data_IF_467105021751
#
_entry.id   IF_467105021751
#
_cell.length_a   1.000
_cell.length_b   1.000
_cell.length_c   1.000
_cell.angle_alpha   90.00
_cell.angle_beta   90.00
_cell.angle_gamma   90.00
#
_symmetry.space_group_name_H-M   'P 1'
#
loop_
_entity.id
_entity.type
_entity.pdbx_description
1 polymer ?
#
# COMPACT_ATOMS: atom_id res chain seq x y z
N UNK A 1 -4.52 -0.66 -15.14
CA UNK A 1 -3.11 -0.99 -14.97
C UNK A 1 -2.26 0.35 -14.75
N UNK A 2 -2.36 1.24 -15.48
CA UNK A 2 -1.78 2.59 -15.71
C UNK A 2 -1.21 3.24 -13.88
N UNK A 3 -2.21 3.88 -13.42
CA UNK A 3 -2.33 4.18 -12.34
C UNK A 3 -1.98 3.68 -11.22
N UNK A 4 -1.62 2.14 -10.63
CA UNK A 4 -0.44 1.29 -9.70
C UNK A 4 0.74 1.65 -10.75
N UNK A 5 0.79 1.28 -11.69
CA UNK A 5 2.43 1.66 -12.14
C UNK A 5 2.65 2.58 -11.91
N UNK A 6 2.36 3.88 -12.29
CA UNK A 6 2.57 5.29 -12.08
C UNK A 6 2.96 5.51 -10.81
N UNK A 7 2.06 4.78 -9.20
CA UNK A 7 1.85 5.00 -7.79
C UNK A 7 3.47 4.42 -7.79
N UNK A 8 3.60 2.72 -8.39
CA UNK A 8 4.68 2.20 -8.05
C UNK A 8 6.18 3.00 -8.34
N UNK A 9 6.29 3.65 -9.55
CA UNK A 9 6.99 4.00 -9.69
C UNK A 9 7.64 5.59 -8.96
N UNK A 10 6.57 6.64 -8.76
CA UNK A 10 6.53 7.73 -7.75
C UNK A 10 6.69 7.76 -6.32
N UNK A 11 6.16 6.33 -6.04
CA UNK A 11 5.97 5.93 -4.52
C UNK A 11 6.32 4.59 -4.00
N UNK A 12 7.47 4.44 -4.10
CA UNK A 12 7.40 2.62 -4.20
C UNK A 12 7.67 2.44 -2.50
N UNK A 13 6.65 1.29 -2.52
CA UNK A 13 6.69 0.78 -0.83
C UNK A 13 6.98 -0.70 -1.41
N UNK A 14 8.18 -0.54 0.03
CA UNK A 14 9.07 -2.01 -0.39
C UNK A 14 7.89 -3.03 0.43
N UNK A 15 7.78 -4.11 -0.52
CA UNK A 15 6.77 -5.74 0.28
C UNK A 15 5.38 -5.45 0.40
N UNK A 16 4.98 -4.10 -0.03
CA UNK A 16 3.43 -4.41 -0.66
C UNK A 16 3.04 -4.13 -2.29
N UNK A 17 1.76 -3.99 -2.12
CA UNK A 17 1.39 -3.58 -3.54
C UNK A 17 -0.03 -2.88 -3.22
N UNK A 18 -0.04 -1.94 -4.12
CA UNK A 18 -1.12 -1.53 -5.04
C UNK A 18 -2.25 -2.03 -5.04
N UNK A 19 -3.04 -2.00 -4.22
CA UNK A 19 -4.78 -2.60 -3.88
C UNK A 19 -5.39 -2.12 -5.00
N UNK A 20 -7.55 -2.35 -4.31
CA UNK A 20 -7.89 -1.52 -4.90
C UNK A 20 -8.18 -0.20 -5.13
N UNK A 21 -8.54 0.48 -6.22
CA UNK A 21 -8.96 1.69 -6.26
C UNK A 21 -10.00 2.80 -6.23
N UNK A 22 -10.27 3.56 -5.36
CA UNK A 22 -11.74 4.26 -4.83
C UNK A 22 -11.73 5.17 -5.57
N UNK A 23 -12.28 6.07 -6.17
CA UNK A 23 -12.58 7.02 -6.32
C UNK A 23 -13.50 7.53 -5.41
N UNK A 24 -13.27 8.90 -4.44
CA UNK A 24 -14.30 9.15 -3.68
C UNK A 24 -14.56 10.94 -3.79
N UNK A 25 -15.05 11.30 -3.38
CA UNK A 25 -15.69 12.82 -2.52
C UNK A 25 -15.22 13.15 -1.30
N UNK A 26 -14.23 14.05 -1.11
CA UNK A 26 -14.24 14.74 0.36
C UNK A 26 -14.56 15.90 0.09
N UNK A 27 -15.71 16.24 0.47
CA UNK A 27 -16.34 17.73 0.22
C UNK A 27 -16.49 18.19 -1.74
N UNK A 28 -15.54 19.52 -1.44
CA UNK A 28 -15.69 19.57 -3.04
C UNK A 28 -14.52 19.18 -4.08
N UNK A 29 -13.62 17.86 -3.42
CA UNK A 29 -12.12 17.69 -3.90
C UNK A 29 -12.70 15.95 -4.30
N UNK A 30 -12.46 15.67 -5.01
CA UNK A 30 -12.08 14.28 -5.72
C UNK A 30 -10.99 13.83 -5.25
N UNK A 31 -11.04 12.32 -4.48
CA UNK A 31 -9.83 11.91 -4.21
C UNK A 31 -9.52 10.67 -4.86
N UNK A 32 -8.79 9.74 -4.38
CA UNK A 32 -8.22 8.36 -4.73
C UNK A 32 -7.92 7.75 -3.36
N UNK A 33 -8.75 7.09 -3.05
CA UNK A 33 -8.90 6.09 -2.22
C UNK A 33 -8.21 4.73 -2.60
N UNK A 34 -6.69 4.55 -2.18
CA UNK A 34 -5.62 3.53 -2.87
C UNK A 34 -5.42 2.51 -1.60
N UNK A 35 -5.60 0.84 -1.79
CA UNK A 35 -5.35 -0.25 -0.82
C UNK A 35 -3.80 -0.59 -0.92
N UNK A 36 -3.28 -0.39 -0.32
CA UNK A 36 -2.00 -0.84 0.12
C UNK A 36 -2.16 -2.16 0.98
N UNK A 37 -1.36 -3.10 0.62
CA UNK A 37 -1.66 -4.43 1.01
C UNK A 37 -0.10 -4.98 0.71
N UNK A 38 0.58 -6.12 1.79
CA UNK A 38 0.99 -6.92 1.60
C UNK A 38 1.52 -7.95 0.47
N UNK A 39 2.88 -7.97 0.33
CA UNK A 39 2.96 -8.98 -0.73
C UNK A 39 2.54 -10.04 -0.82
N UNK A 40 2.47 -10.90 -1.74
CA UNK A 40 2.32 -12.27 -1.64
C UNK A 40 3.35 -12.92 -0.67
N UNK A 41 3.37 -13.92 -0.27
CA UNK A 41 4.72 -14.50 -0.40
C UNK A 41 6.13 -13.84 0.43
N UNK A 42 6.05 -12.69 0.84
CA UNK A 42 6.87 -11.93 1.42
C UNK A 42 6.38 -12.27 2.96
N UNK A 43 7.56 -12.52 4.07
CA UNK A 43 7.81 -12.16 5.35
C UNK A 43 7.43 -10.98 5.26
N UNK A 44 6.58 -10.71 6.57
CA UNK A 44 6.23 -9.50 7.21
C UNK A 44 7.48 -8.91 7.70
N UNK A 45 7.74 -7.44 7.86
CA UNK A 45 8.80 -6.94 8.23
C UNK A 45 8.73 -5.84 9.37
N UNK A 46 9.08 -5.99 11.03
CA UNK A 46 8.59 -4.88 11.61
C UNK A 46 8.90 -3.55 11.62
N UNK A 47 8.15 -2.65 11.52
CA UNK A 47 8.45 -1.07 10.98
C UNK A 47 9.37 -0.35 12.19
N UNK A 48 9.69 -1.46 13.41
CA UNK A 48 10.21 -0.44 14.64
C UNK A 48 11.78 -1.56 14.86
N UNK A 49 11.85 -2.50 14.27
CA UNK A 49 13.10 -3.41 14.16
C UNK A 49 13.66 -3.89 13.00
N UNK A 50 12.81 -3.93 12.15
CA UNK A 50 13.08 -4.49 11.29
C UNK A 50 13.45 -5.58 10.78
N UNK A 51 13.05 -6.56 11.85
CA UNK A 51 13.20 -8.25 11.92
C UNK A 51 11.83 -9.29 11.01
N UNK A 52 12.29 -9.87 11.16
CA UNK A 52 11.03 -10.72 9.69
C UNK A 52 10.17 -11.15 11.48
N UNK A 53 9.05 -11.00 10.91
CA UNK A 53 7.69 -11.58 12.17
C UNK A 53 6.61 -12.18 11.42
N UNK A 54 5.46 -12.61 12.14
CA UNK A 54 4.63 -13.24 11.63
C UNK A 54 3.36 -12.18 10.84
N UNK A 55 3.00 -10.96 11.04
CA UNK A 55 2.26 -10.24 10.71
C UNK A 55 3.07 -8.67 10.43
N UNK A 56 2.31 -7.93 9.73
CA UNK A 56 2.56 -6.18 9.89
C UNK A 56 1.63 -5.84 10.59
N UNK A 57 1.34 -4.71 11.30
CA UNK A 57 0.31 -4.06 12.12
C UNK A 57 -1.26 -3.50 11.52
N UNK A 58 -2.13 -3.64 12.03
CA UNK A 58 -3.67 -3.44 11.06
C UNK A 58 -4.25 -2.79 12.20
N UNK A 59 -3.84 -2.58 13.31
CA UNK A 59 -4.54 -1.31 14.11
C UNK A 59 -4.95 0.25 13.12
#
# INVERSE_FOLDING_TARGET
>A
MQLKSILNFVQPHQGFVYGAVHQRNKGQRTVLDIEIRPRKNRQPVCSRCGKPGPGYDTL
#
